data_IF_186396352930
#
_entry.id   IF_186396352930
#
_cell.length_a   1.000
_cell.length_b   1.000
_cell.length_c   1.000
_cell.angle_alpha   90.00
_cell.angle_beta   90.00
_cell.angle_gamma   90.00
#
_symmetry.space_group_name_H-M   'P 1'
#
loop_
_entity.id
_entity.type
_entity.pdbx_description
1 polymer ?
#
# COMPACT_ATOMS: atom_id res chain seq x y z
N UNK A 1 -4.03 -16.30 -9.31
CA UNK A 1 -3.16 -15.55 -9.32
C UNK A 1 -2.57 -15.05 -10.18
N UNK A 2 -2.77 -15.13 -11.64
CA UNK A 2 -2.70 -14.10 -12.83
C UNK A 2 -3.05 -12.61 -12.69
N UNK A 3 -3.80 -12.68 -12.32
CA UNK A 3 -4.05 -10.58 -11.97
C UNK A 3 -2.93 -10.23 -11.01
N UNK A 4 -2.71 -10.59 -9.73
CA UNK A 4 -1.27 -10.76 -9.21
C UNK A 4 -0.09 -10.82 -9.70
N UNK A 5 0.18 -11.80 -10.48
CA UNK A 5 1.10 -11.30 -11.09
C UNK A 5 1.42 -10.66 -12.42
N UNK A 6 0.08 -9.91 -12.90
CA UNK A 6 -0.08 -9.22 -14.22
C UNK A 6 0.47 -7.39 -13.37
N UNK A 7 -0.20 -7.32 -11.77
CA UNK A 7 0.05 -5.93 -11.18
C UNK A 7 1.59 -6.06 -10.80
N UNK A 8 1.91 -7.06 -10.03
CA UNK A 8 3.40 -6.97 -9.36
C UNK A 8 4.41 -7.74 -10.25
N UNK A 9 4.54 -8.11 -11.40
CA UNK A 9 5.39 -8.88 -12.40
C UNK A 9 5.86 -7.97 -13.11
N UNK A 10 5.67 -6.47 -12.82
CA UNK A 10 6.90 -5.46 -13.25
C UNK A 10 7.35 -5.04 -12.23
N UNK A 11 7.59 -5.50 -11.28
CA UNK A 11 7.99 -5.07 -9.29
C UNK A 11 9.68 -5.60 -9.80
N UNK A 12 10.29 -4.80 -9.73
CA UNK A 12 11.96 -5.25 -9.74
C UNK A 12 12.04 -6.11 -8.66
N UNK A 13 12.97 -7.60 -8.75
CA UNK A 13 13.03 -7.85 -7.42
C UNK A 13 15.09 -7.62 -6.91
N UNK A 14 14.99 -6.52 -6.07
CA UNK A 14 15.83 -6.11 -5.10
C UNK A 14 17.02 -7.40 -4.45
N UNK A 15 16.53 -8.34 -4.39
CA UNK A 15 17.19 -9.28 -3.88
C UNK A 15 18.35 -10.26 -5.04
N UNK A 16 19.39 -10.92 -4.37
CA UNK A 16 20.85 -11.43 -5.12
C UNK A 16 19.76 -12.50 -5.83
N UNK A 17 20.43 -12.89 -6.91
CA UNK A 17 20.05 -14.17 -7.86
C UNK A 17 20.73 -15.63 -6.96
N UNK A 18 20.70 -15.42 -5.52
CA UNK A 18 20.59 -17.11 -4.87
C UNK A 18 19.39 -17.04 -4.36
N UNK A 19 18.21 -15.87 -4.67
CA UNK A 19 16.73 -15.96 -3.80
C UNK A 19 16.31 -17.33 -3.87
N UNK A 20 15.78 -18.34 -2.97
CA UNK A 20 15.52 -19.24 -3.25
C UNK A 20 13.69 -19.41 -3.32
N UNK A 21 13.00 -18.20 -2.81
CA UNK A 21 11.53 -17.93 -3.14
C UNK A 21 11.31 -17.07 -3.90
N UNK A 22 10.62 -16.97 -4.61
CA UNK A 22 10.27 -16.50 -5.78
C UNK A 22 9.13 -15.26 -4.79
N UNK A 23 9.55 -13.98 -5.64
CA UNK A 23 8.75 -13.16 -5.27
C UNK A 23 7.74 -12.77 -5.15
N UNK A 24 6.81 -13.09 -6.13
CA UNK A 24 5.21 -13.38 -5.90
C UNK A 24 4.82 -13.77 -4.70
N UNK A 25 5.64 -15.05 -4.72
CA UNK A 25 5.08 -15.88 -3.34
C UNK A 25 5.17 -15.34 -2.32
N UNK A 26 6.57 -14.50 -2.07
CA UNK A 26 6.52 -14.00 -0.68
C UNK A 26 5.54 -12.54 -0.38
N UNK A 27 5.52 -12.13 -1.52
CA UNK A 27 4.64 -11.18 -1.44
C UNK A 27 3.06 -11.41 -1.44
N UNK A 28 2.54 -12.36 -2.30
CA UNK A 28 1.13 -13.16 -2.26
C UNK A 28 0.95 -13.64 -0.18
N UNK A 29 1.84 -14.14 -0.24
CA UNK A 29 1.95 -14.93 1.77
C UNK A 29 1.63 -13.24 2.50
N UNK A 30 2.96 -12.71 2.16
CA UNK A 30 2.64 -11.33 2.96
C UNK A 30 1.16 -10.43 2.93
N UNK A 31 0.81 -10.53 1.77
CA UNK A 31 -0.24 -9.56 1.80
C UNK A 31 -1.98 -10.48 2.61
N UNK A 32 -1.50 -11.99 2.42
CA UNK A 32 -3.11 -12.72 2.50
C UNK A 32 -2.57 -13.15 4.04
N UNK A 33 -1.56 -13.03 4.80
CA UNK A 33 -1.11 -12.82 5.80
C UNK A 33 -1.65 -11.11 6.86
N UNK A 34 -1.47 -10.22 6.41
CA UNK A 34 -1.68 -8.84 6.49
C UNK A 34 -3.25 -8.74 6.39
N UNK A 35 -3.99 -9.12 5.87
CA UNK A 35 -5.93 -9.33 5.82
C UNK A 35 -6.23 -10.50 6.97
N UNK A 36 -5.21 -11.34 7.50
CA UNK A 36 -5.53 -12.27 8.03
C UNK A 36 -5.50 -11.42 10.07
N UNK A 37 -4.61 -10.06 9.48
CA UNK A 37 -3.97 -9.47 11.04
C UNK A 37 -2.78 -9.17 11.64
N UNK A 38 -2.05 -10.44 10.64
CA UNK A 38 -0.79 -10.29 10.64
C UNK A 38 0.38 -9.27 11.03
N UNK A 39 0.76 -8.42 12.26
CA UNK A 39 1.39 -7.62 11.92
C UNK A 39 3.27 -7.73 12.27
N UNK A 40 3.48 -8.46 11.73
CA UNK A 40 4.83 -8.98 12.09
C UNK A 40 5.31 -10.01 10.90
N UNK A 41 6.41 -10.03 10.64
CA UNK A 41 7.40 -10.98 10.20
C UNK A 41 7.09 -12.15 10.35
N UNK A 42 7.29 -12.24 11.39
CA UNK A 42 7.25 -13.80 12.38
C UNK A 42 5.67 -14.40 12.35
N UNK A 43 4.79 -13.75 12.22
CA UNK A 43 3.40 -14.08 12.09
C UNK A 43 2.99 -14.33 10.23
N UNK A 44 3.58 -13.69 9.84
CA UNK A 44 3.54 -13.91 8.37
C UNK A 44 4.25 -15.42 7.86
N UNK A 45 5.26 -15.71 8.21
CA UNK A 45 5.65 -17.07 8.60
C UNK A 45 5.03 -18.18 9.25
N UNK A 46 4.32 -17.68 10.56
CA UNK A 46 3.61 -18.68 10.95
C UNK A 46 1.85 -18.94 10.46
N UNK A 47 1.43 -17.89 9.80
CA UNK A 47 0.41 -17.60 9.16
C UNK A 47 0.42 -18.42 7.52
N UNK A 48 1.69 -18.28 6.70
CA UNK A 48 2.53 -19.17 5.73
C UNK A 48 2.72 -20.85 6.14
N UNK A 49 3.42 -21.11 7.17
CA UNK A 49 2.72 -22.19 7.85
C UNK A 49 2.20 -23.46 8.55
N UNK A 50 1.05 -22.29 8.91
CA UNK A 50 -0.23 -23.18 9.39
C UNK A 50 -1.55 -23.04 8.34
N UNK A 51 -1.13 -22.06 6.99
CA UNK A 51 -1.69 -22.41 5.74
C UNK A 51 -1.34 -23.02 4.89
N UNK A 52 -0.08 -23.69 4.43
CA UNK A 52 0.34 -24.31 3.83
C UNK A 52 -0.38 -25.09 2.82
N UNK A 53 -1.18 -25.89 3.04
CA UNK A 53 -2.03 -26.77 2.38
C UNK A 53 -2.48 -25.57 1.26
N UNK A 54 -3.33 -24.95 1.76
CA UNK A 54 -3.94 -24.03 1.17
C UNK A 54 -3.60 -22.94 -0.06
N UNK A 55 -2.31 -22.37 0.40
CA UNK A 55 -1.22 -22.12 -0.23
C UNK A 55 -1.00 -22.48 -1.36
N UNK A 56 -0.58 -23.23 -1.34
CA UNK A 56 -0.37 -25.00 -2.58
C UNK A 56 -1.32 -25.09 -3.50
N UNK A 57 -2.56 -24.48 -3.48
CA UNK A 57 -3.61 -24.72 -4.13
C UNK A 57 -3.33 -23.70 -5.48
N UNK A 58 -2.87 -22.63 -5.13
CA UNK A 58 -2.25 -21.09 -5.59
C UNK A 58 -1.09 -21.04 -6.31
N UNK A 59 -0.16 -21.76 -5.38
CA UNK A 59 1.52 -21.02 -5.38
C UNK A 59 2.40 -22.25 -5.50
N UNK A 60 3.04 -22.40 -6.45
CA UNK A 60 4.94 -23.45 -6.46
C UNK A 60 5.11 -23.65 -5.08
N UNK A 61 5.77 -22.69 -4.39
CA UNK A 61 6.47 -23.32 -3.26
C UNK A 61 7.47 -24.13 -3.03
N UNK A 62 7.93 -24.05 -4.55
CA UNK A 62 8.91 -25.29 -4.40
C UNK A 62 10.40 -25.35 -3.46
N UNK A 63 10.63 -24.37 -2.32
CA UNK A 63 11.24 -23.94 -1.60
C UNK A 63 10.85 -24.01 -0.21
N UNK A 64 9.03 -24.14 -0.42
CA UNK A 64 8.47 -24.22 0.94
C UNK A 64 7.68 -22.77 1.37
N UNK A 65 7.86 -22.76 2.79
CA UNK A 65 7.09 -21.13 3.07
C UNK A 65 8.52 -20.17 3.80
N UNK A 66 8.43 -19.00 3.10
CA UNK A 66 9.57 -18.38 3.44
C UNK A 66 9.61 -18.08 4.75
N UNK A 67 10.67 -18.04 5.64
CA UNK A 67 11.06 -17.66 6.94
C UNK A 67 10.72 -16.35 7.06
N UNK A 68 11.02 -16.17 8.63
CA UNK A 68 10.64 -14.36 8.92
C UNK A 68 11.72 -13.29 8.29
N UNK A 69 12.89 -13.86 8.38
CA UNK A 69 14.38 -13.35 7.90
C UNK A 69 13.72 -13.30 6.18
N UNK A 70 13.61 -13.76 5.27
CA UNK A 70 13.30 -13.81 4.47
C UNK A 70 12.16 -12.48 4.03
N UNK A 71 10.88 -12.91 4.72
CA UNK A 71 10.11 -11.69 4.65
C UNK A 71 10.63 -10.17 4.88
N UNK A 72 11.86 -10.07 6.02
CA UNK A 72 12.30 -8.85 6.29
C UNK A 72 13.15 -8.61 5.66
N UNK A 73 13.93 -9.47 5.01
CA UNK A 73 14.83 -9.10 3.80
C UNK A 73 14.73 -8.36 2.83
N UNK A 74 13.17 -9.13 2.29
CA UNK A 74 12.65 -8.69 0.81
C UNK A 74 11.84 -7.30 1.27
N UNK A 75 10.97 -7.10 2.22
CA UNK A 75 10.63 -5.40 2.65
C UNK A 75 11.27 -4.50 2.83
N UNK A 76 12.58 -4.79 3.38
CA UNK A 76 13.89 -4.34 3.38
C UNK A 76 14.65 -3.33 2.30
N UNK A 77 14.19 -4.38 1.05
CA UNK A 77 15.14 -4.13 0.20
C UNK A 77 14.30 -3.59 -1.13
N UNK A 78 13.16 -3.91 -0.60
CA UNK A 78 11.84 -3.01 -1.66
C UNK A 78 11.51 -1.86 -2.05
N UNK A 79 11.97 -1.07 -2.79
CA UNK A 79 11.91 -0.36 -3.21
C UNK A 79 10.38 0.34 -3.16
N UNK A 80 10.03 1.96 -2.09
CA UNK A 80 8.82 1.86 -1.54
C UNK A 80 7.85 2.59 -3.21
N UNK A 81 8.30 3.05 -4.07
CA UNK A 81 7.37 3.99 -4.83
C UNK A 81 7.74 2.64 -6.12
N UNK A 82 8.13 1.48 -6.10
CA UNK A 82 8.01 0.97 -7.04
C UNK A 82 6.95 -0.01 -6.63
N UNK A 83 6.95 -0.61 -5.29
CA UNK A 83 6.28 -1.00 -4.54
C UNK A 83 4.57 -0.67 -4.88
N UNK A 84 4.52 0.97 -4.32
CA UNK A 84 3.28 1.53 -4.15
C UNK A 84 2.15 1.38 -6.16
N UNK A 85 3.55 1.45 -6.97
CA UNK A 85 3.04 1.59 -8.20
C UNK A 85 2.28 0.58 -8.55
N UNK A 86 2.75 -0.70 -8.46
CA UNK A 86 2.40 -2.03 -8.00
C UNK A 86 1.09 -2.38 -7.34
N UNK A 87 1.05 -1.98 -6.30
CA UNK A 87 -0.13 -1.85 -5.18
C UNK A 87 -1.30 -1.10 -6.26
N UNK A 88 -1.54 0.10 -6.37
CA UNK A 88 -2.32 0.88 -6.74
C UNK A 88 -2.76 0.50 -8.11
N UNK A 89 -2.06 -0.33 -8.97
CA UNK A 89 -2.14 -1.32 -10.27
C UNK A 89 -3.20 -2.49 -10.24
N UNK A 90 -2.65 -3.46 -8.80
CA UNK A 90 -3.20 -4.18 -7.88
C UNK A 90 -4.80 -3.91 -7.91
N UNK A 91 -5.14 -2.98 -7.18
CA UNK A 91 -6.45 -2.15 -6.39
C UNK A 91 -7.25 -1.57 -7.47
N UNK A 92 -6.80 -0.82 -8.61
CA UNK A 92 -7.57 -0.44 -9.79
C UNK A 92 -7.94 -1.77 -10.63
N UNK A 93 -7.25 -2.80 -10.24
CA UNK A 93 -7.74 -4.04 -11.42
C UNK A 93 -8.77 -5.11 -10.51
N UNK A 94 -8.70 -4.78 -8.98
CA UNK A 94 -9.38 -5.31 -8.31
C UNK A 94 -10.90 -4.74 -8.43
N UNK A 95 -11.04 -3.27 -8.00
CA UNK A 95 -11.79 -2.69 -7.80
C UNK A 95 -12.72 -2.80 -9.57
N UNK A 96 -12.17 -2.75 -10.94
CA UNK A 96 -12.77 -3.05 -12.13
C UNK A 96 -13.50 -4.51 -11.96
N UNK A 97 -12.54 -5.79 -11.53
CA UNK A 97 -13.01 -6.96 -10.98
C UNK A 97 -14.17 -7.26 -10.46
N UNK A 98 -14.65 -6.02 -9.72
CA UNK A 98 -15.64 -6.60 -8.21
C UNK A 98 -16.66 -5.63 -8.70
N UNK A 99 -16.41 -4.35 -9.86
CA UNK A 99 -17.45 -3.67 -9.90
C UNK A 99 -17.48 -2.39 -8.77
N UNK A 100 -16.36 -2.17 -8.33
CA UNK A 100 -16.23 -0.67 -7.17
C UNK A 100 -16.35 0.32 -8.10
N UNK A 101 -16.99 1.13 -7.33
CA UNK A 101 -17.20 2.44 -7.94
C UNK A 101 -15.96 3.25 -7.12
N UNK A 102 -15.26 3.76 -7.62
CA UNK A 102 -14.10 4.51 -6.91
C UNK A 102 -14.48 5.86 -7.44
N UNK A 103 -15.60 6.30 -7.60
CA UNK A 103 -16.36 7.75 -7.98
C UNK A 103 -17.31 8.04 -6.50
N UNK A 104 -17.20 9.21 -6.27
CA UNK A 104 -18.29 9.49 -4.63
C UNK A 104 -17.48 9.82 -4.25
N UNK A 105 -17.67 9.61 -2.67
CA UNK A 105 -17.04 10.54 -1.62
C UNK A 105 -15.54 9.75 -1.58
N UNK A 106 -14.81 10.94 -1.55
CA UNK A 106 -13.38 10.68 -1.63
C UNK A 106 -12.78 11.57 0.06
N UNK A 107 -12.09 10.57 0.82
CA UNK A 107 -11.40 11.16 2.50
C UNK A 107 -9.80 11.53 2.04
N UNK A 108 -9.66 12.64 2.13
CA UNK A 108 -8.36 12.73 3.03
C UNK A 108 -8.29 13.31 4.29
N UNK A 109 -7.11 12.10 4.58
CA UNK A 109 -6.75 12.02 5.96
C UNK A 109 -5.27 12.34 6.51
N UNK A 110 -4.35 13.06 7.05
CA UNK A 110 -3.20 12.60 7.83
C UNK A 110 -3.42 11.41 9.00
N UNK A 111 -2.04 11.08 8.46
CA UNK A 111 -1.54 9.78 9.81
C UNK A 111 -0.30 9.96 10.14
N UNK A 112 -0.11 9.87 11.04
CA UNK A 112 1.56 10.00 11.34
C UNK A 112 1.78 8.96 12.07
N UNK A 113 3.06 8.25 11.72
CA UNK A 113 3.64 6.64 11.90
C UNK A 113 4.10 6.68 12.69
N UNK A 114 3.65 6.28 14.35
CA UNK A 114 4.45 5.99 15.56
C UNK A 114 5.74 5.15 15.09
N UNK A 115 7.07 5.46 15.70
CA UNK A 115 8.10 4.44 15.29
C UNK A 115 8.61 4.44 13.88
N UNK A 116 7.66 5.15 13.15
CA UNK A 116 8.89 5.53 12.11
C UNK A 116 9.80 6.57 11.74
N UNK A 117 11.28 6.35 12.07
CA UNK A 117 11.88 7.07 12.05
C UNK A 117 13.48 6.57 11.17
N UNK A 118 14.17 7.93 10.70
CA UNK A 118 15.07 7.70 9.80
C UNK A 118 15.86 6.76 10.84
N UNK A 119 17.14 6.10 10.51
CA UNK A 119 17.72 5.71 11.36
C UNK A 119 18.88 6.73 11.62
N UNK A 120 19.52 7.77 12.51
CA UNK A 120 20.42 8.42 12.80
C UNK A 120 19.63 10.13 12.75
N UNK A 121 18.54 10.21 12.43
CA UNK A 121 17.65 11.12 12.44
C UNK A 121 17.36 11.55 13.60
N UNK A 122 16.67 13.05 13.36
CA UNK A 122 16.66 13.31 15.18
C UNK A 122 14.91 12.94 14.78
N UNK A 123 14.39 12.05 15.74
CA UNK A 123 13.13 11.82 15.79
C UNK A 123 11.91 12.48 15.79
N UNK A 124 11.47 12.32 14.20
CA UNK A 124 10.22 12.77 13.86
C UNK A 124 9.50 11.76 12.88
N UNK A 125 8.19 11.70 13.28
CA UNK A 125 7.70 10.51 12.79
C UNK A 125 6.88 10.59 11.40
N UNK A 126 7.12 10.14 10.49
CA UNK A 126 6.83 10.25 9.31
C UNK A 126 5.09 10.46 9.09
N UNK A 127 4.92 11.31 8.35
CA UNK A 127 3.39 12.01 8.06
C UNK A 127 3.31 11.38 6.78
N UNK A 128 2.14 10.98 7.21
CA UNK A 128 1.42 10.16 5.27
C UNK A 128 0.19 11.14 4.95
N UNK A 129 -0.08 11.44 3.82
CA UNK A 129 -1.53 11.82 3.82
C UNK A 129 -2.18 10.76 2.98
N UNK A 130 -3.49 10.37 3.24
CA UNK A 130 -4.38 9.20 2.79
C UNK A 130 -4.87 9.66 1.81
N UNK A 131 -5.61 9.10 0.51
CA UNK A 131 -6.74 9.17 -0.23
C UNK A 131 -7.68 7.87 -0.17
N UNK A 132 -8.52 8.09 0.61
CA UNK A 132 -9.39 6.76 0.60
C UNK A 132 -10.97 7.13 -0.14
N UNK A 133 -11.44 5.98 -1.00
CA UNK A 133 -12.55 5.60 -1.27
C UNK A 133 -13.53 5.35 -0.37
N UNK A 134 -14.56 6.20 -0.16
CA UNK A 134 -15.32 5.59 1.12
C UNK A 134 -16.34 4.27 0.75
N UNK A 135 -17.16 4.36 -0.53
CA UNK A 135 -18.07 3.50 -1.34
C UNK A 135 -17.14 2.40 -1.29
N UNK A 136 -16.26 2.40 -2.07
CA UNK A 136 -15.33 1.16 -2.14
C UNK A 136 -14.43 0.68 -1.19
N UNK A 137 -14.73 1.39 -0.10
CA UNK A 137 -13.30 1.15 0.74
C UNK A 137 -11.98 0.76 0.66
N UNK A 138 -11.19 1.51 0.40
CA UNK A 138 -9.97 0.82 -0.74
C UNK A 138 -9.58 2.85 -0.16
N UNK A 139 -7.77 2.62 -0.05
CA UNK A 139 -6.98 3.25 -0.51
C UNK A 139 -6.83 3.88 -1.68
N UNK A 140 -6.72 4.79 -2.50
CA UNK A 140 -6.45 5.17 -3.61
C UNK A 140 -4.91 5.74 -4.07
N UNK A 141 -4.53 6.27 -3.08
CA UNK A 141 -3.18 7.08 -2.84
C UNK A 141 -3.13 6.97 -1.71
N UNK A 142 -1.71 7.52 -1.75
CA UNK A 142 -0.78 7.74 -0.48
C UNK A 142 0.55 8.78 -0.77
N UNK A 143 0.39 9.36 -0.08
CA UNK A 143 2.01 10.59 -0.12
C UNK A 143 2.53 10.89 0.85
N UNK A 144 3.84 10.91 1.09
CA UNK A 144 4.32 11.63 2.49
C UNK A 144 3.85 13.14 2.56
N UNK A 145 3.97 13.54 3.42
CA UNK A 145 3.26 14.98 3.80
C UNK A 145 4.92 15.83 3.97
N UNK A 146 5.29 16.84 3.36
CA UNK A 146 7.05 17.16 3.02
C UNK A 146 6.84 18.06 4.53
N UNK A 147 7.72 17.22 5.40
CA UNK A 147 8.00 18.51 6.32
C UNK A 147 6.94 18.45 7.43
N UNK A 148 5.91 17.16 7.27
CA UNK A 148 4.53 17.35 8.03
C UNK A 148 3.89 18.53 7.94
N UNK A 149 3.90 19.42 6.10
CA UNK A 149 2.97 19.51 5.87
C UNK A 149 1.96 19.10 5.13
N UNK A 150 0.52 18.82 5.94
CA UNK A 150 -0.03 17.69 5.71
C UNK A 150 -1.15 18.38 4.30
N UNK A 151 -1.09 19.58 4.35
CA UNK A 151 -1.94 20.42 3.35
C UNK A 151 -1.13 20.41 2.27
N UNK A 152 0.22 20.29 1.63
CA UNK A 152 1.20 20.30 0.77
C UNK A 152 1.09 18.65 0.09
N UNK A 153 0.94 18.09 1.35
CA UNK A 153 1.29 16.45 0.69
C UNK A 153 -0.33 16.23 -0.11
N UNK A 154 -1.49 17.13 0.65
CA UNK A 154 -2.71 16.90 0.49
C UNK A 154 -3.17 17.43 -1.05
N UNK A 155 -2.98 18.50 -1.32
CA UNK A 155 -2.14 19.10 -2.78
C UNK A 155 -1.58 17.88 -3.80
N UNK A 156 -0.71 17.86 -3.38
CA UNK A 156 0.46 16.48 -4.43
C UNK A 156 -0.54 15.73 -4.47
N UNK A 157 -0.89 15.04 -3.54
CA UNK A 157 -1.97 13.43 -3.87
C UNK A 157 -3.45 13.60 -4.73
N UNK A 158 -4.37 14.68 -4.59
CA UNK A 158 -5.24 15.31 -5.24
C UNK A 158 -4.85 15.56 -6.68
N UNK A 159 -3.54 16.05 -7.38
CA UNK A 159 -3.22 16.66 -8.27
C UNK A 159 -2.96 15.44 -9.33
N UNK A 160 -2.51 14.07 -8.60
CA UNK A 160 -2.52 12.92 -8.90
C UNK A 160 -3.66 12.36 -9.22
N UNK A 161 -4.86 12.61 -9.28
CA UNK A 161 -6.02 12.01 -9.00
C UNK A 161 -7.18 12.67 -10.28
N UNK A 162 -7.81 12.01 -10.90
CA UNK A 162 -9.31 12.53 -11.52
C UNK A 162 -10.44 12.21 -10.55
N UNK A 163 -10.85 13.85 -9.70
CA UNK A 163 -11.86 13.53 -9.07
C UNK A 163 -13.11 14.38 -9.62
N UNK A 164 -12.87 14.27 -10.90
CA UNK A 164 -14.37 14.26 -11.83
C UNK A 164 -15.53 13.27 -10.73
N UNK A 165 -16.76 14.10 -10.77
CA UNK A 165 -17.79 13.69 -10.07
C UNK A 165 -18.09 12.75 -8.38
N UNK A 166 -16.70 13.72 -7.83
CA UNK A 166 -16.21 13.14 -6.00
C UNK A 166 -16.37 14.52 -5.65
N UNK A 167 -17.28 13.57 -4.17
CA UNK A 167 -17.34 14.49 -3.35
C UNK A 167 -15.69 14.41 -2.34
N UNK A 168 -15.11 15.80 -1.88
CA UNK A 168 -13.95 15.38 -1.42
C UNK A 168 -14.06 15.76 0.27
N UNK A 169 -13.98 14.54 1.37
CA UNK A 169 -13.95 14.98 3.10
C UNK A 169 -13.07 15.31 3.29
N UNK A 170 -12.37 16.25 4.09
CA UNK A 170 -11.31 16.60 4.50
C UNK A 170 -11.42 16.68 6.06
N UNK A 171 -10.30 16.96 6.86
CA UNK A 171 -10.57 17.13 8.14
C UNK A 171 -10.16 19.24 8.04
N UNK A 172 -10.69 19.90 9.19
CA UNK A 172 -10.35 21.22 9.14
C UNK A 172 -9.18 21.53 8.77
N UNK A 173 -8.54 20.86 9.30
CA UNK A 173 -6.66 21.04 9.28
C UNK A 173 -6.95 21.62 7.60
N UNK A 174 -7.32 20.77 6.45
CA UNK A 174 -7.77 21.15 5.37
C UNK A 174 -8.13 22.36 4.77
N UNK A 175 -8.64 22.95 5.38
CA UNK A 175 -9.54 24.18 5.31
C UNK A 175 -8.84 25.43 4.78
N UNK A 176 -8.00 25.05 3.75
CA UNK A 176 -7.31 26.50 3.37
C UNK A 176 -7.77 26.99 1.69
N UNK A 177 -7.54 28.35 1.48
CA UNK A 177 -8.34 28.71 0.15
C UNK A 177 -7.17 27.99 -0.75
N UNK A 178 -6.39 27.48 -0.31
CA UNK A 178 -5.29 26.60 -1.48
C UNK A 178 -5.92 25.21 -1.81
N UNK A 179 -6.87 25.01 -1.09
CA UNK A 179 -7.25 23.71 -1.14
C UNK A 179 -8.75 23.63 -2.33
N UNK A 180 -9.49 24.73 -1.55
CA UNK A 180 -10.79 25.04 -2.07
C UNK A 180 -10.86 25.62 -3.22
N UNK A 181 -9.61 26.28 -4.07
CA UNK A 181 -9.20 26.94 -5.24
C UNK A 181 -9.38 25.81 -6.52
N UNK A 182 -8.80 24.51 -5.99
CA UNK A 182 -8.80 23.33 -7.06
C UNK A 182 -10.59 22.53 -6.82
N UNK A 183 -11.34 23.27 -7.58
CA UNK A 183 -12.66 22.89 -7.69
C UNK A 183 -13.14 21.51 -6.88
N UNK A 184 -12.72 21.97 -5.63
CA UNK A 184 -13.03 20.56 -4.65
C UNK A 184 -14.02 21.44 -3.17
N UNK A 185 -15.23 20.61 -3.76
CA UNK A 185 -16.16 20.90 -3.20
C UNK A 185 -15.96 19.51 -1.77
N UNK A 186 -16.16 20.60 -0.36
CA UNK A 186 -16.09 19.88 0.64
C UNK A 186 -17.66 19.79 1.17
#
# INVERSE_FOLDING_TARGET
>A
MQKFRRAFGRLPDPRAGNASHELLEVLFIALAAVLCGAGSCAEMEEFGQSKEGLLRLFLKLEHGIPSHDTFSRVFRLLKPQAFELAFRRFMAAFAKANGLKLTGVIAVDGKALRRAYERGGRATPLHLVNVFAVEARMALAQQKAPGRNETAGALEVLDLLSLEDCTVTADALHCHQYLIGADIMF
#
